data_IF_374701636566
#
_entry.id   IF_374701636566
#
_cell.length_a   1.000
_cell.length_b   1.000
_cell.length_c   1.000
_cell.angle_alpha   90.00
_cell.angle_beta   90.00
_cell.angle_gamma   90.00
#
_symmetry.space_group_name_H-M   'P 1'
#
loop_
_entity.id
_entity.type
_entity.pdbx_description
1 polymer ?
#
# COMPACT_ATOMS: atom_id res chain seq x y z
N UNK A 1 55.46 3.95 -29.96
CA UNK A 1 55.52 4.23 -28.75
C UNK A 1 54.98 5.61 -27.91
N UNK A 2 54.87 7.04 -28.35
CA UNK A 2 54.09 7.56 -27.76
C UNK A 2 52.15 7.48 -27.66
N UNK A 3 52.06 7.38 -28.90
CA UNK A 3 50.65 6.55 -28.99
C UNK A 3 50.14 5.39 -28.33
N UNK A 4 51.46 4.70 -27.67
CA UNK A 4 50.58 3.24 -26.88
C UNK A 4 50.59 3.92 -25.17
N UNK A 5 51.55 5.74 -24.81
CA UNK A 5 51.37 5.53 -23.78
C UNK A 5 49.99 6.55 -23.51
N UNK A 6 49.77 7.53 -24.76
CA UNK A 6 48.40 7.99 -24.77
C UNK A 6 46.84 7.62 -24.53
N UNK A 7 47.47 6.33 -25.52
CA UNK A 7 46.15 5.19 -24.76
C UNK A 7 45.93 4.85 -23.97
N UNK A 8 46.63 4.43 -23.10
CA UNK A 8 46.76 3.82 -21.46
C UNK A 8 46.20 4.66 -20.28
N UNK A 9 47.03 6.11 -20.95
CA UNK A 9 46.51 7.00 -19.83
C UNK A 9 45.30 7.84 -20.29
N UNK A 10 44.68 8.00 -21.47
CA UNK A 10 43.22 8.20 -21.75
C UNK A 10 42.26 6.96 -21.38
N UNK A 11 42.25 5.63 -21.16
CA UNK A 11 41.89 4.80 -20.28
C UNK A 11 42.05 5.37 -18.97
N UNK A 12 42.97 5.27 -18.08
CA UNK A 12 43.01 5.63 -17.17
C UNK A 12 42.15 7.14 -16.39
N UNK A 13 42.35 7.90 -17.15
CA UNK A 13 41.71 9.20 -17.07
C UNK A 13 40.23 9.25 -17.36
N UNK A 14 39.59 8.63 -18.15
CA UNK A 14 38.42 8.33 -18.56
C UNK A 14 37.59 7.11 -17.51
N UNK A 15 38.36 6.22 -17.16
CA UNK A 15 38.14 5.12 -16.44
C UNK A 15 37.94 6.10 -14.79
N UNK A 16 38.72 7.12 -13.86
CA UNK A 16 39.34 7.22 -13.03
C UNK A 16 37.70 8.59 -12.88
N UNK A 17 37.43 9.27 -14.29
CA UNK A 17 36.31 9.96 -14.34
C UNK A 17 35.00 9.33 -14.04
N UNK A 18 35.18 8.25 -14.57
CA UNK A 18 34.13 7.18 -14.70
C UNK A 18 33.99 6.67 -13.06
N UNK A 19 35.22 6.56 -12.65
CA UNK A 19 34.73 5.77 -11.23
C UNK A 19 34.19 7.43 -10.42
N UNK A 20 34.70 8.55 -10.42
CA UNK A 20 34.30 9.57 -9.68
C UNK A 20 33.02 10.25 -9.73
N UNK A 21 32.17 9.84 -11.13
CA UNK A 21 31.07 10.36 -11.05
C UNK A 21 30.05 9.70 -11.68
N UNK A 22 30.38 8.57 -11.96
CA UNK A 22 28.90 7.22 -12.19
C UNK A 22 29.14 6.55 -11.14
N UNK A 23 30.18 5.83 -11.27
CA UNK A 23 30.36 4.72 -10.34
C UNK A 23 29.22 4.57 -9.27
N UNK A 24 29.19 5.74 -8.22
CA UNK A 24 28.38 5.49 -7.22
C UNK A 24 26.71 5.37 -7.49
N UNK A 25 26.23 5.93 -9.02
CA UNK A 25 24.90 5.85 -9.31
C UNK A 25 24.88 4.72 -9.76
N UNK A 26 25.95 4.17 -10.34
CA UNK A 26 25.59 2.99 -11.25
C UNK A 26 25.81 1.91 -9.59
N UNK A 27 26.64 1.86 -9.20
CA UNK A 27 26.50 0.97 -8.17
C UNK A 27 25.20 0.80 -7.16
N UNK A 28 24.92 1.65 -6.98
CA UNK A 28 23.08 2.43 -6.18
C UNK A 28 22.41 1.52 -6.83
N UNK A 29 22.36 1.83 -8.02
CA UNK A 29 20.90 1.30 -9.42
C UNK A 29 21.33 -0.27 -9.13
N UNK A 30 22.08 -0.96 -9.38
CA UNK A 30 22.58 -1.81 -9.50
C UNK A 30 22.28 -3.02 -8.25
N UNK A 31 22.95 -2.40 -7.08
CA UNK A 31 22.63 -2.91 -5.69
C UNK A 31 20.76 -2.89 -5.41
N UNK A 32 20.20 -1.86 -6.45
CA UNK A 32 18.42 -1.63 -5.77
C UNK A 32 17.52 -2.86 -6.60
N UNK A 33 18.58 -3.10 -7.79
CA UNK A 33 18.24 -4.01 -8.87
C UNK A 33 18.16 -5.67 -8.36
N UNK A 34 19.64 -5.63 -7.71
CA UNK A 34 19.91 -6.49 -6.89
C UNK A 34 18.57 -7.69 -5.92
N UNK A 35 18.84 -6.22 -4.96
CA UNK A 35 17.97 -6.43 -4.04
C UNK A 35 16.39 -6.57 -4.65
N UNK A 36 15.84 -6.01 -5.50
CA UNK A 36 14.58 -5.90 -5.90
C UNK A 36 14.27 -7.52 -6.72
N UNK A 37 15.28 -7.82 -7.31
CA UNK A 37 15.08 -9.01 -7.86
C UNK A 37 15.41 -10.21 -6.70
N UNK A 38 16.00 -10.49 -5.43
CA UNK A 38 15.94 -11.50 -4.71
C UNK A 38 14.64 -11.06 -3.72
N UNK A 39 14.10 -10.04 -3.92
CA UNK A 39 12.74 -9.61 -3.20
C UNK A 39 11.83 -10.78 -3.88
N UNK A 40 11.81 -9.94 -5.86
CA UNK A 40 10.71 -10.90 -6.47
C UNK A 40 11.11 -12.64 -6.23
N UNK A 41 12.07 -12.95 -6.07
CA UNK A 41 12.98 -14.00 -6.47
C UNK A 41 12.49 -15.08 -4.94
N UNK A 42 12.67 -14.53 -4.02
CA UNK A 42 11.54 -14.49 -2.55
C UNK A 42 10.25 -15.03 -2.54
N UNK A 43 9.66 -14.08 -3.05
CA UNK A 43 8.41 -13.68 -2.98
C UNK A 43 7.70 -15.00 -3.70
N UNK A 44 8.53 -15.57 -5.26
CA UNK A 44 7.99 -16.67 -6.18
C UNK A 44 8.59 -17.78 -5.37
N UNK A 45 9.64 -18.10 -4.62
CA UNK A 45 9.94 -18.76 -3.81
C UNK A 45 8.81 -19.10 -2.95
N UNK A 46 8.14 -18.36 -2.26
CA UNK A 46 6.96 -18.12 -1.08
C UNK A 46 5.97 -18.37 -2.10
N UNK A 47 5.81 -18.45 -3.06
CA UNK A 47 4.62 -18.73 -3.73
C UNK A 47 4.66 -20.17 -4.20
N UNK A 48 5.59 -20.55 -4.74
CA UNK A 48 5.87 -21.92 -4.79
C UNK A 48 5.69 -22.92 -3.59
N UNK A 49 6.05 -21.84 -2.25
CA UNK A 49 5.71 -22.71 -1.33
C UNK A 49 4.42 -23.47 -0.74
N UNK A 50 3.70 -22.04 -1.15
CA UNK A 50 2.33 -21.77 -0.78
C UNK A 50 1.57 -22.54 -1.93
N UNK A 51 1.75 -22.49 -3.06
CA UNK A 51 1.14 -23.67 -3.68
C UNK A 51 1.61 -24.89 -3.54
N UNK A 52 2.98 -25.48 -3.43
CA UNK A 52 3.16 -27.22 -2.76
C UNK A 52 3.10 -27.28 -1.58
N UNK A 53 1.89 -26.36 -0.35
CA UNK A 53 1.40 -26.69 0.48
C UNK A 53 0.10 -26.91 0.69
N UNK A 54 -0.58 -25.60 -0.50
CA UNK A 54 -2.22 -26.25 -0.91
C UNK A 54 -2.53 -27.03 -1.55
N UNK A 55 -2.04 -27.36 -2.90
CA UNK A 55 -1.88 -28.51 -3.33
C UNK A 55 -1.82 -30.19 -2.51
N UNK A 56 -0.95 -29.93 -1.73
CA UNK A 56 -1.04 -31.44 -0.05
C UNK A 56 -1.43 -30.95 1.07
N UNK A 57 -2.55 -30.24 0.91
CA UNK A 57 -3.73 -29.50 2.32
C UNK A 57 -4.96 -30.54 1.63
N UNK A 58 -5.02 -31.18 0.62
CA UNK A 58 -6.09 -32.11 0.50
C UNK A 58 -5.72 -33.44 0.93
N UNK A 59 -4.15 -33.29 1.93
CA UNK A 59 -3.95 -34.59 2.60
C UNK A 59 -3.47 -34.03 4.32
N UNK A 60 -4.08 -34.59 5.46
CA UNK A 60 -4.26 -34.37 6.48
C UNK A 60 -2.82 -34.26 7.26
N UNK A 61 -3.20 -33.84 8.70
CA UNK A 61 -1.68 -32.94 8.94
C UNK A 61 -0.98 -32.28 8.82
N UNK A 62 -1.50 -31.55 7.03
CA UNK A 62 -0.22 -30.80 6.63
C UNK A 62 0.29 -29.32 6.78
N UNK A 63 -0.01 -28.96 8.47
CA UNK A 63 0.24 -27.82 9.23
C UNK A 63 1.16 -26.99 8.25
N UNK A 64 1.07 -26.08 8.52
CA UNK A 64 2.23 -24.72 8.08
C UNK A 64 3.14 -24.00 9.45
N UNK A 65 4.53 -24.64 8.59
CA UNK A 65 5.51 -24.46 9.98
C UNK A 65 5.28 -22.75 10.51
N UNK A 66 5.29 -22.34 11.83
CA UNK A 66 5.26 -21.09 11.82
C UNK A 66 6.42 -19.91 11.43
N UNK A 67 7.42 -20.63 11.00
CA UNK A 67 8.96 -20.07 10.51
C UNK A 67 8.79 -19.84 8.95
N UNK A 68 7.84 -20.33 8.14
CA UNK A 68 7.72 -20.24 7.49
C UNK A 68 6.68 -19.32 6.94
N UNK A 69 5.44 -19.31 7.63
CA UNK A 69 4.28 -18.32 7.93
C UNK A 69 5.55 -16.87 7.83
N UNK A 70 5.99 -16.85 9.11
CA UNK A 70 6.67 -15.27 9.16
C UNK A 70 7.70 -15.21 8.42
N UNK A 71 8.43 -15.70 7.54
CA UNK A 71 9.29 -15.27 6.53
C UNK A 71 8.50 -14.95 5.14
N UNK A 72 7.41 -15.13 4.85
CA UNK A 72 6.39 -15.23 3.65
C UNK A 72 5.89 -13.79 4.19
N UNK A 73 5.66 -13.59 5.40
CA UNK A 73 5.00 -11.86 5.40
C UNK A 73 6.61 -11.23 5.12
N UNK A 74 7.49 -11.85 6.01
CA UNK A 74 9.04 -10.86 5.81
C UNK A 74 9.11 -10.40 4.32
N UNK A 75 8.60 -11.17 3.04
CA UNK A 75 9.29 -11.11 1.46
C UNK A 75 8.15 -10.55 1.66
N UNK A 76 6.69 -10.46 1.52
CA UNK A 76 5.83 -9.39 1.11
C UNK A 76 5.98 -8.12 1.61
N UNK A 77 6.67 -8.24 2.83
CA UNK A 77 6.93 -6.29 3.36
C UNK A 77 7.82 -6.28 2.62
N UNK A 78 8.90 -6.68 2.62
CA UNK A 78 10.17 -6.38 1.80
C UNK A 78 9.79 -6.09 0.43
N UNK A 79 8.95 -6.65 -0.27
CA UNK A 79 8.22 -6.50 -1.69
C UNK A 79 7.43 -4.95 -1.43
N UNK A 80 6.62 -5.26 -0.52
CA UNK A 80 5.98 -3.75 -0.76
C UNK A 80 6.79 -2.27 -0.41
N UNK A 81 7.32 -2.14 0.27
CA UNK A 81 8.24 -1.07 1.00
C UNK A 81 9.23 -1.17 -0.74
N UNK A 82 9.47 -1.89 -1.10
CA UNK A 82 11.16 -1.90 -1.90
C UNK A 82 10.19 -1.31 -3.54
N UNK A 83 9.29 -1.83 -3.67
CA UNK A 83 8.67 -1.48 -4.92
C UNK A 83 8.02 -0.32 -4.60
N UNK A 84 7.05 0.49 -3.48
CA UNK A 84 6.77 1.92 -3.23
C UNK A 84 8.07 2.70 -3.72
N UNK A 85 8.91 2.67 -2.77
CA UNK A 85 10.40 3.34 -2.91
C UNK A 85 10.57 3.40 -4.46
N UNK A 86 10.36 2.31 -5.18
CA UNK A 86 10.83 2.78 -6.96
C UNK A 86 9.95 3.40 -7.52
N UNK A 87 8.60 3.53 -6.97
CA UNK A 87 7.78 4.28 -7.72
C UNK A 87 7.56 5.70 -7.27
N UNK A 88 8.08 6.04 -5.81
CA UNK A 88 8.73 7.49 -5.41
C UNK A 88 9.79 7.50 -6.48
N UNK A 89 10.52 6.73 -6.70
CA UNK A 89 11.98 7.00 -7.37
C UNK A 89 11.54 7.15 -9.13
N UNK A 90 10.41 6.83 -9.34
CA UNK A 90 9.93 7.08 -10.73
C UNK A 90 9.74 8.46 -10.70
N UNK A 91 8.60 8.30 -9.89
CA UNK A 91 7.91 9.82 -9.52
C UNK A 91 9.07 10.92 -9.64
N UNK A 92 9.52 11.20 -9.07
CA UNK A 92 10.77 11.91 -8.53
C UNK A 92 11.60 12.71 -9.64
N UNK A 93 12.01 11.23 -10.99
CA UNK A 93 12.74 11.55 -11.81
C UNK A 93 11.76 11.59 -13.18
N UNK A 94 10.94 11.21 -13.05
CA UNK A 94 9.92 11.68 -14.49
C UNK A 94 9.95 10.35 -15.20
N UNK A 95 10.27 9.32 -14.55
CA UNK A 95 10.26 7.83 -15.54
C UNK A 95 9.29 7.21 -15.46
N UNK A 96 9.51 7.18 -16.64
CA UNK A 96 8.17 5.72 -17.13
C UNK A 96 7.87 4.04 -16.43
N UNK A 97 6.47 3.93 -16.00
CA UNK A 97 6.80 2.87 -14.84
C UNK A 97 5.94 3.28 -13.38
N UNK A 98 6.40 4.62 -12.97
CA UNK A 98 5.49 5.08 -11.58
C UNK A 98 4.20 4.38 -11.24
N UNK A 99 3.19 4.30 -11.95
CA UNK A 99 1.73 3.41 -12.11
C UNK A 99 1.78 1.85 -11.86
N UNK A 100 2.60 0.97 -12.68
CA UNK A 100 3.61 -0.39 -12.52
C UNK A 100 3.80 -0.79 -10.77
N UNK A 101 4.88 0.30 -10.58
CA UNK A 101 5.58 0.29 -9.32
C UNK A 101 4.64 0.68 -8.21
N UNK A 102 3.62 1.54 -8.03
CA UNK A 102 3.20 1.83 -7.39
C UNK A 102 1.72 0.77 -7.22
N UNK A 103 1.23 -0.04 -8.23
CA UNK A 103 -0.17 -0.59 -8.10
C UNK A 103 0.58 -2.23 -7.35
N UNK A 104 1.91 -2.47 -7.62
CA UNK A 104 2.37 -4.01 -7.15
C UNK A 104 2.47 -3.18 -5.69
N UNK A 105 3.55 -2.38 -5.56
CA UNK A 105 3.23 -2.15 -3.91
C UNK A 105 2.57 -1.86 -3.08
N UNK A 106 0.74 -1.25 -3.66
CA UNK A 106 -0.18 -1.36 -2.81
C UNK A 106 -0.80 -3.00 -2.83
N UNK A 107 -0.39 -3.47 -3.75
CA UNK A 107 -1.13 -4.92 -4.31
C UNK A 107 -0.63 -5.69 -2.66
N UNK A 108 0.92 -5.62 -2.91
CA UNK A 108 1.59 -6.56 -1.59
C UNK A 108 1.47 -5.97 -0.25
N UNK A 109 1.06 -5.30 -0.01
CA UNK A 109 0.35 -4.31 1.02
C UNK A 109 -0.28 -5.20 0.99
N UNK A 110 -1.57 -5.08 0.33
CA UNK A 110 -2.89 -5.58 0.87
C UNK A 110 -2.91 -6.83 1.20
N UNK A 111 -2.17 -7.71 0.22
CA UNK A 111 -1.47 -8.86 0.70
C UNK A 111 -0.95 -9.27 2.44
N UNK A 112 0.18 -8.13 2.69
CA UNK A 112 0.27 -8.19 4.04
C UNK A 112 -0.86 -8.03 4.94
N UNK A 113 -1.40 -7.02 4.81
CA UNK A 113 -2.62 -6.92 5.79
C UNK A 113 -3.83 -8.25 5.63
N UNK A 114 -3.89 -8.89 5.06
CA UNK A 114 -4.72 -10.23 4.95
C UNK A 114 -3.57 -11.02 6.22
N UNK A 115 -2.12 -11.14 5.44
CA UNK A 115 -1.56 -11.93 6.39
C UNK A 115 -1.49 -11.30 8.02
N UNK A 116 -1.64 -9.99 8.55
CA UNK A 116 -2.36 -9.68 9.61
C UNK A 116 -3.48 -10.01 10.13
N UNK A 117 -4.20 -10.21 9.73
CA UNK A 117 -5.46 -10.49 9.70
C UNK A 117 -5.04 -12.48 10.17
N UNK A 118 -4.27 -12.90 9.17
CA UNK A 118 -4.31 -14.29 9.75
C UNK A 118 -4.14 -14.68 11.04
N UNK A 119 -2.82 -13.66 11.39
CA UNK A 119 -2.23 -13.56 12.23
C UNK A 119 -2.71 -13.43 13.76
N UNK A 120 -3.58 -12.85 13.94
CA UNK A 120 -4.28 -12.27 14.80
C UNK A 120 -5.54 -13.19 15.28
N UNK A 121 -5.89 -13.70 14.08
CA UNK A 121 -6.83 -15.66 13.90
C UNK A 121 -6.27 -16.44 15.12
N UNK A 122 -4.75 -16.65 14.31
CA UNK A 122 -4.12 -17.65 14.75
C UNK A 122 -3.74 -17.80 16.33
N UNK A 123 -3.12 -15.98 16.28
CA UNK A 123 -2.58 -16.44 17.83
C UNK A 123 -3.60 -16.18 18.95
N UNK A 124 -5.41 -16.76 18.76
CA UNK A 124 -5.97 -17.04 19.46
C UNK A 124 -6.79 -18.27 18.83
N UNK A 125 -6.28 -19.07 18.26
CA UNK A 125 -7.40 -19.80 17.90
C UNK A 125 -7.81 -21.08 19.12
N UNK A 126 -6.74 -21.59 19.92
CA UNK A 126 -6.83 -22.20 21.26
C UNK A 126 -7.97 -21.19 22.40
N UNK A 127 -8.27 -20.32 22.08
CA UNK A 127 -9.27 -19.28 22.70
C UNK A 127 -10.59 -19.17 22.21
N UNK A 128 -10.48 -19.42 20.86
CA UNK A 128 -11.85 -19.61 20.37
C UNK A 128 -12.58 -21.09 19.88
N UNK A 129 -11.46 -21.95 20.02
CA UNK A 129 -12.52 -23.32 20.47
C UNK A 129 -12.87 -23.67 21.53
N UNK A 130 -11.97 -23.15 22.82
CA UNK A 130 -12.09 -23.23 24.06
C UNK A 130 -13.29 -22.58 23.97
N UNK A 131 -13.88 -21.59 23.69
CA UNK A 131 -15.50 -20.85 24.06
C UNK A 131 -16.34 -20.79 23.06
N UNK A 132 -15.68 -21.61 21.78
CA UNK A 132 -17.00 -22.33 21.13
C UNK A 132 -17.44 -23.68 21.67
N UNK A 133 -16.44 -24.60 21.89
CA UNK A 133 -16.82 -26.50 22.47
C UNK A 133 -17.41 -25.99 23.76
N UNK A 134 -17.58 -25.29 24.42
CA UNK A 134 -18.10 -24.77 25.56
C UNK A 134 -19.62 -24.70 25.79
N UNK A 135 -20.24 -24.06 24.47
CA UNK A 135 -21.07 -23.60 24.22
C UNK A 135 -21.82 -24.29 23.20
N UNK A 136 -21.16 -24.91 22.29
CA UNK A 136 -21.82 -25.79 20.83
C UNK A 136 -22.48 -27.39 21.57
N UNK A 137 -20.80 -27.90 22.13
CA UNK A 137 -21.59 -29.12 23.56
C UNK A 137 -22.87 -29.37 23.92
N UNK A 138 -22.94 -27.93 25.06
CA UNK A 138 -24.15 -28.19 25.96
C UNK A 138 -25.12 -27.79 25.53
N UNK A 139 -25.01 -26.85 24.33
CA UNK A 139 -26.39 -26.70 23.86
C UNK A 139 -27.15 -28.43 22.96
N UNK A 140 -26.54 -28.53 21.31
CA UNK A 140 -26.23 -29.74 20.84
C UNK A 140 -26.84 -30.61 21.92
N UNK A 141 -26.07 -31.03 23.12
CA UNK A 141 -26.38 -32.03 23.88
C UNK A 141 -27.59 -32.32 24.43
N UNK A 142 -27.85 -30.86 25.26
CA UNK A 142 -29.21 -30.72 26.04
C UNK A 142 -30.47 -30.77 25.19
N UNK A 143 -30.29 -30.26 24.19
CA UNK A 143 -31.35 -30.33 22.79
C UNK A 143 -31.77 -31.92 22.57
N UNK A 144 -30.54 -32.12 22.14
CA UNK A 144 -30.99 -33.63 21.58
C UNK A 144 -31.40 -34.79 23.02
N UNK A 145 -30.46 -34.26 24.44
CA UNK A 145 -31.39 -35.00 24.96
C UNK A 145 -32.85 -34.78 25.99
N UNK A 146 -33.33 -33.54 25.59
CA UNK A 146 -34.81 -32.87 26.18
C UNK A 146 -35.22 -33.75 25.05
N UNK A 147 -35.40 -33.60 23.52
CA UNK A 147 -36.09 -34.05 22.42
C UNK A 147 -36.37 -36.24 22.85
N UNK A 148 -35.29 -36.94 23.14
CA UNK A 148 -35.40 -38.09 23.36
C UNK A 148 -36.04 -38.42 24.60
N UNK A 149 -35.99 -37.47 25.58
CA UNK A 149 -36.87 -37.55 26.93
C UNK A 149 -38.03 -37.13 26.82
N UNK A 150 -38.37 -36.58 25.78
CA UNK A 150 -39.69 -36.14 25.27
C UNK A 150 -40.69 -37.24 24.36
N UNK A 151 -39.98 -38.06 23.64
CA UNK A 151 -40.01 -39.13 23.08
C UNK A 151 -40.31 -40.34 23.67
N UNK A 152 -39.56 -40.49 24.83
CA UNK A 152 -39.87 -41.39 25.97
C UNK A 152 -41.05 -41.14 26.64
N UNK A 153 -41.53 -40.15 27.39
CA UNK A 153 -42.57 -39.55 28.09
C UNK A 153 -43.63 -39.96 27.00
N UNK A 154 -44.06 -39.52 25.84
CA UNK A 154 -44.67 -39.71 25.05
C UNK A 154 -45.08 -41.32 24.80
N UNK A 155 -43.87 -42.21 24.65
CA UNK A 155 -44.23 -43.56 24.80
C UNK A 155 -44.49 -44.30 25.85
N UNK A 156 -44.55 -43.60 27.06
CA UNK A 156 -45.44 -44.33 28.40
C UNK A 156 -46.92 -44.06 28.42
N UNK A 157 -47.27 -42.89 27.36
CA UNK A 157 -48.62 -42.43 27.21
C UNK A 157 -49.00 -43.48 26.19
N UNK A 158 -48.20 -43.59 25.27
CA UNK A 158 -48.81 -44.75 24.63
C UNK A 158 -48.90 -46.13 25.06
N UNK A 159 -48.48 -46.57 26.20
CA UNK A 159 -48.30 -48.05 26.97
C UNK A 159 -49.41 -48.10 27.73
N UNK A 160 -49.49 -46.42 28.39
CA UNK A 160 -51.19 -46.40 29.07
C UNK A 160 -52.28 -47.05 27.95
N UNK A 161 -52.16 -45.78 27.36
CA UNK A 161 -53.22 -46.15 26.37
C UNK A 161 -53.82 -47.47 25.62
N UNK A 162 -52.43 -48.26 25.23
CA UNK A 162 -52.45 -49.28 24.87
C UNK A 162 -53.08 -50.67 25.87
N UNK A 163 -52.85 -50.11 27.06
CA UNK A 163 -52.90 -50.85 28.47
C UNK A 163 -54.52 -50.84 28.45
N UNK A 164 -55.00 -49.67 28.55
CA UNK A 164 -56.39 -49.74 28.99
C UNK A 164 -57.40 -49.93 28.24
N UNK A 165 -56.99 -50.01 26.50
CA UNK A 165 -57.79 -51.02 25.51
C UNK A 165 -57.79 -52.56 25.99
N UNK A 166 -56.47 -52.90 26.06
CA UNK A 166 -56.67 -54.52 26.32
C UNK A 166 -56.82 -54.63 27.73
N UNK A 167 -57.27 -54.14 28.82
CA UNK A 167 -57.80 -54.24 29.97
C UNK A 167 -59.17 -53.86 30.07
N UNK A 168 -59.69 -53.16 29.33
CA UNK A 168 -61.07 -52.68 28.93
C UNK A 168 -61.79 -53.74 28.42
N UNK A 169 -61.13 -54.66 27.86
CA UNK A 169 -61.18 -55.92 26.70
C UNK A 169 -61.64 -57.34 27.65
N UNK A 170 -60.53 -57.52 28.70
CA UNK A 170 -60.47 -58.58 29.48
C UNK A 170 -61.20 -58.17 30.32
N UNK A 171 -61.57 -56.83 31.18
CA UNK A 171 -62.58 -56.43 32.34
C UNK A 171 -64.22 -56.95 31.47
N UNK A 172 -64.62 -57.07 30.09
CA UNK A 172 -65.76 -57.46 29.50
C UNK A 172 -65.52 -58.92 29.62
N UNK A 173 -64.50 -59.44 29.31
CA UNK A 173 -64.70 -60.85 28.99
C UNK A 173 -65.02 -61.79 30.43
N UNK A 174 -63.96 -61.24 31.37
CA UNK A 174 -64.52 -61.43 32.89
C UNK A 174 -66.05 -61.34 33.06
N UNK A 175 -66.65 -60.51 33.04
CA UNK A 175 -67.95 -59.70 33.07
C UNK A 175 -68.76 -60.59 32.38
N UNK A 176 -68.52 -61.08 31.10
CA UNK A 176 -69.28 -61.95 30.54
C UNK A 176 -68.96 -63.31 31.00
N UNK A 177 -68.15 -64.23 31.18
CA UNK A 177 -68.18 -65.36 31.92
C UNK A 177 -68.46 -65.21 33.53
N UNK A 178 -68.93 -64.03 33.66
CA UNK A 178 -69.62 -64.14 35.58
C UNK A 178 -71.08 -63.93 35.25
N UNK A 179 -71.62 -63.28 34.12
CA UNK A 179 -72.81 -63.12 34.28
C UNK A 179 -73.77 -64.14 33.03
N UNK A 180 -72.59 -64.61 32.33
CA UNK A 180 -73.80 -65.48 31.15
C UNK A 180 -74.43 -66.70 31.96
N UNK A 181 -74.26 -66.91 33.27
CA UNK A 181 -75.34 -67.87 34.14
C UNK A 181 -74.86 -69.33 33.67
N UNK A 182 -73.68 -69.49 33.56
CA UNK A 182 -72.85 -70.82 33.56
C UNK A 182 -72.05 -71.13 34.27
N UNK A 183 -71.47 -72.47 35.11
CA UNK A 183 -70.13 -72.34 36.05
C UNK A 183 -68.85 -72.03 34.97
N UNK A 184 -68.51 -70.91 34.87
CA UNK A 184 -67.20 -70.30 34.03
C UNK A 184 -66.19 -70.12 35.00
N UNK A 185 -66.47 -69.76 36.33
CA UNK A 185 -65.66 -68.88 37.31
C UNK A 185 -63.68 -69.39 36.42
N UNK A 186 -63.37 -70.25 36.59
CA UNK A 186 -62.06 -70.69 35.63
C UNK A 186 -61.71 -69.89 34.78
N UNK A 187 -62.66 -69.68 33.51
CA UNK A 187 -62.10 -68.81 32.67
C UNK A 187 -62.16 -67.30 32.95
N UNK A 188 -62.78 -66.81 34.20
CA UNK A 188 -62.82 -65.67 34.66
C UNK A 188 -61.14 -65.55 35.49
N UNK A 189 -61.34 -66.50 36.10
CA UNK A 189 -59.69 -66.53 36.80
C UNK A 189 -58.21 -66.28 35.85
N UNK A 190 -58.60 -67.29 34.73
CA UNK A 190 -57.15 -66.88 33.54
C UNK A 190 -57.51 -65.70 33.01
N UNK A 191 -58.50 -65.05 32.54
CA UNK A 191 -58.70 -63.42 31.85
C UNK A 191 -58.29 -62.61 32.89
N UNK A 192 -58.69 -62.49 34.31
CA UNK A 192 -58.16 -62.11 35.97
C UNK A 192 -56.07 -62.05 35.32
N UNK A 193 -56.02 -63.07 35.56
CA UNK A 193 -54.29 -63.87 35.58
C UNK A 193 -53.80 -63.25 34.00
N UNK A 194 -54.34 -63.22 32.98
CA UNK A 194 -54.24 -62.22 31.78
C UNK A 194 -53.67 -60.78 32.36
N UNK A 195 -55.01 -60.34 32.45
CA UNK A 195 -55.35 -58.55 33.18
C UNK A 195 -54.23 -58.44 33.76
N UNK A 196 -53.63 -58.96 34.86
CA UNK A 196 -52.78 -58.08 36.28
C UNK A 196 -51.26 -58.85 35.45
N UNK A 197 -51.18 -59.77 34.34
CA UNK A 197 -50.13 -59.91 33.51
C UNK A 197 -49.76 -58.73 32.97
N UNK A 198 -50.37 -58.05 31.95
CA UNK A 198 -50.71 -57.15 31.02
C UNK A 198 -50.42 -55.83 32.23
N UNK A 199 -50.91 -55.80 33.30
CA UNK A 199 -50.59 -54.74 34.24
C UNK A 199 -49.24 -55.05 34.80
N UNK A 200 -48.80 -55.56 34.77
CA UNK A 200 -47.46 -56.03 35.56
C UNK A 200 -46.26 -56.08 34.97
N UNK A 201 -46.30 -56.14 33.17
CA UNK A 201 -45.44 -55.94 32.15
C UNK A 201 -45.66 -54.59 31.56
N UNK A 202 -46.57 -53.68 31.57
CA UNK A 202 -47.10 -52.67 31.36
C UNK A 202 -45.88 -51.73 32.63
N UNK A 203 -46.00 -52.15 33.83
CA UNK A 203 -45.39 -51.23 35.02
C UNK A 203 -43.65 -51.55 34.46
N UNK A 204 -43.41 -52.52 34.18
CA UNK A 204 -41.82 -52.93 34.13
C UNK A 204 -41.43 -52.35 32.81
N UNK A 205 -42.05 -52.27 31.83
CA UNK A 205 -41.91 -51.33 30.64
C UNK A 205 -41.82 -49.77 30.72
N UNK A 206 -43.04 -49.53 31.90
CA UNK A 206 -42.39 -47.89 32.14
C UNK A 206 -41.49 -47.74 33.50
N UNK A 207 -41.25 -48.66 33.78
CA UNK A 207 -40.14 -48.72 35.06
C UNK A 207 -38.92 -48.86 34.05
N UNK A 208 -38.09 -49.53 33.12
CA UNK A 208 -37.59 -49.26 32.16
C UNK A 208 -36.96 -47.64 31.04
N UNK A 209 -38.23 -47.36 30.66
CA UNK A 209 -38.15 -46.00 30.38
C UNK A 209 -37.84 -44.74 31.35
N UNK A 210 -38.62 -45.28 32.52
CA UNK A 210 -38.39 -43.92 33.92
C UNK A 210 -36.57 -44.17 34.00
N UNK A 211 -35.59 -45.18 33.87
CA UNK A 211 -34.73 -45.31 34.19
C UNK A 211 -34.38 -45.50 33.18
N UNK A 212 -34.13 -45.15 31.78
CA UNK A 212 -33.63 -44.53 30.83
C UNK A 212 -33.56 -43.03 30.61
N UNK A 213 -34.87 -42.64 30.80
CA UNK A 213 -34.97 -40.83 31.24
C UNK A 213 -33.88 -40.47 32.36
N UNK A 214 -33.80 -41.03 33.64
CA UNK A 214 -33.15 -40.70 34.40
C UNK A 214 -31.37 -40.91 34.23
N UNK A 215 -31.05 -41.67 33.30
CA UNK A 215 -29.74 -41.71 32.61
C UNK A 215 -29.51 -40.70 32.05
N UNK A 216 -30.07 -40.37 31.30
CA UNK A 216 -30.30 -39.32 30.49
C UNK A 216 -30.35 -37.59 30.75
N UNK A 217 -31.24 -37.55 31.84
CA UNK A 217 -30.81 -36.28 32.91
C UNK A 217 -29.52 -36.43 33.25
N UNK A 218 -28.93 -37.28 34.07
CA UNK A 218 -27.63 -37.50 34.29
C UNK A 218 -26.82 -37.14 33.62
N UNK A 219 -26.53 -38.17 32.65
CA UNK A 219 -25.30 -37.90 31.30
C UNK A 219 -25.59 -35.93 31.06
N UNK A 220 -26.67 -35.27 30.77
CA UNK A 220 -26.80 -33.80 30.68
C UNK A 220 -25.91 -33.28 32.04
N UNK A 221 -26.47 -34.14 33.30
CA UNK A 221 -26.01 -33.03 34.55
C UNK A 221 -24.21 -33.03 34.20
N UNK A 222 -23.80 -34.46 33.93
CA UNK A 222 -22.27 -34.67 33.66
C UNK A 222 -21.60 -33.50 32.33
N UNK A 223 -22.45 -33.95 31.15
CA UNK A 223 -22.00 -33.00 30.03
C UNK A 223 -21.85 -31.45 30.79
N UNK A 224 -22.42 -30.96 31.33
CA UNK A 224 -22.33 -29.65 32.01
C UNK A 224 -21.67 -29.41 33.37
N UNK A 225 -21.54 -30.62 33.58
CA UNK A 225 -19.65 -30.95 34.61
C UNK A 225 -18.71 -30.30 34.29
N UNK A 226 -18.17 -31.13 33.14
CA UNK A 226 -17.79 -31.21 32.16
C UNK A 226 -17.03 -29.60 31.58
N UNK A 227 -17.91 -29.26 31.09
CA UNK A 227 -18.19 -28.10 30.55
C UNK A 227 -18.04 -26.88 31.03
N UNK A 228 -18.41 -27.08 33.01
CA UNK A 228 -18.27 -26.06 33.57
C UNK A 228 -16.41 -26.27 34.59
N UNK A 229 -15.82 -27.28 34.17
CA UNK A 229 -14.74 -27.40 35.18
C UNK A 229 -13.56 -27.64 33.46
N UNK A 230 -14.23 -27.49 31.91
CA UNK A 230 -13.19 -26.83 31.22
C UNK A 230 -12.87 -25.26 30.93
N UNK A 231 -14.06 -25.19 31.67
CA UNK A 231 -14.33 -23.67 31.72
C UNK A 231 -13.73 -23.04 32.84
N UNK A 232 -13.74 -23.69 33.84
CA UNK A 232 -12.83 -23.27 35.33
C UNK A 232 -10.92 -23.55 35.30
N UNK A 233 -10.97 -24.21 34.44
CA UNK A 233 -9.36 -24.95 33.98
C UNK A 233 -8.98 -24.11 32.82
N UNK A 234 -9.46 -23.19 32.34
CA UNK A 234 -9.29 -21.92 30.95
C UNK A 234 -8.18 -20.92 31.57
N UNK A 235 -7.15 -20.61 30.94
CA UNK A 235 -6.46 -19.75 31.94
C UNK A 235 -6.85 -18.46 31.82
N UNK A 236 -6.79 -17.60 32.79
CA UNK A 236 -7.89 -16.11 32.57
C UNK A 236 -7.37 -15.49 31.43
N UNK A 237 -8.24 -14.45 31.19
CA UNK A 237 -8.03 -13.53 30.11
C UNK A 237 -6.95 -12.91 30.80
N UNK A 238 -6.08 -11.60 29.90
CA UNK A 238 -5.74 -10.87 30.01
C UNK A 238 -6.29 -9.13 30.56
N UNK A 239 -5.88 -9.17 31.71
CA UNK A 239 -6.68 -8.09 32.11
C UNK A 239 -6.86 -6.34 31.30
N UNK A 240 -5.94 -6.20 30.43
CA UNK A 240 -6.15 -5.56 29.03
C UNK A 240 -7.17 -5.52 28.40
N UNK A 241 -7.42 -6.99 28.33
CA UNK A 241 -8.90 -6.89 27.09
C UNK A 241 -9.83 -7.11 27.70
N UNK A 242 -10.26 -7.39 29.21
CA UNK A 242 -11.28 -7.57 30.12
C UNK A 242 -11.36 -5.87 29.72
N UNK A 243 -10.32 -5.03 29.87
CA UNK A 243 -10.34 -3.56 30.36
C UNK A 243 -10.80 -2.86 29.17
N UNK A 244 -10.28 -3.45 27.87
CA UNK A 244 -11.00 -2.97 26.29
C UNK A 244 -12.64 -3.03 26.24
N UNK A 245 -12.96 -4.60 26.51
CA UNK A 245 -14.32 -5.40 26.31
C UNK A 245 -15.42 -4.70 27.22
N UNK A 246 -15.00 -4.09 28.32
CA UNK A 246 -15.28 -3.26 29.64
C UNK A 246 -15.79 -1.99 28.92
N UNK A 247 -14.95 -1.51 28.44
CA UNK A 247 -14.88 0.02 27.66
C UNK A 247 -16.12 0.11 26.13
N UNK A 248 -15.72 -1.03 25.19
CA UNK A 248 -16.37 -1.26 24.16
C UNK A 248 -17.69 -1.56 24.41
N UNK A 249 -18.04 -2.25 25.51
CA UNK A 249 -19.70 -3.06 25.42
C UNK A 249 -20.63 -2.23 26.55
N UNK A 250 -19.89 -1.06 27.26
CA UNK A 250 -20.51 -0.45 28.44
C UNK A 250 -20.88 -1.88 29.55
N UNK A 251 -20.47 -3.14 29.85
CA UNK A 251 -20.37 -3.96 30.86
C UNK A 251 -19.37 -3.74 31.97
N UNK A 252 -19.86 -4.05 33.08
CA UNK A 252 -18.36 -4.51 34.33
C UNK A 252 -18.10 -5.93 34.02
N UNK A 253 -19.15 -6.74 33.56
CA UNK A 253 -18.56 -8.19 33.22
C UNK A 253 -18.57 -8.61 31.77
N UNK A 254 -17.67 -8.11 31.13
CA UNK A 254 -18.17 -8.61 29.70
C UNK A 254 -17.91 -9.75 29.49
N UNK A 255 -18.62 -10.29 28.58
CA UNK A 255 -18.96 -12.16 27.60
C UNK A 255 -17.37 -12.43 27.09
N UNK A 256 -17.17 -13.79 27.19
CA UNK A 256 -15.71 -14.20 27.31
C UNK A 256 -15.87 -13.94 25.23
N UNK A 257 -17.06 -13.57 24.53
CA UNK A 257 -16.91 -13.46 23.10
C UNK A 257 -17.01 -12.08 22.91
N UNK A 258 -17.07 -11.01 23.70
CA UNK A 258 -16.98 -9.76 23.29
C UNK A 258 -15.11 -9.24 24.00
N UNK A 259 -14.64 -10.35 24.82
CA UNK A 259 -13.71 -9.88 25.34
C UNK A 259 -12.49 -10.41 24.25
N UNK A 260 -12.90 -11.62 23.67
CA UNK A 260 -12.13 -12.56 22.35
C UNK A 260 -12.22 -11.78 20.98
N UNK A 261 -13.30 -11.25 21.15
CA UNK A 261 -13.20 -9.61 19.73
C UNK A 261 -12.73 -8.81 19.83
N UNK A 262 -12.70 -8.00 21.25
CA UNK A 262 -11.55 -6.82 21.47
C UNK A 262 -10.18 -7.04 21.64
N UNK A 263 -9.60 -8.68 21.70
CA UNK A 263 -8.29 -9.17 21.85
C UNK A 263 -7.94 -9.14 20.40
N UNK A 264 -9.03 -9.79 19.65
CA UNK A 264 -8.36 -9.61 18.35
C UNK A 264 -8.27 -8.54 17.46
N UNK A 265 -9.39 -7.59 17.88
CA UNK A 265 -9.33 -6.21 17.46
C UNK A 265 -8.16 -5.64 17.52
N UNK A 266 -7.49 -5.59 18.62
CA UNK A 266 -6.12 -5.17 19.03
C UNK A 266 -4.99 -5.83 18.67
N UNK A 267 -5.05 -6.94 18.47
CA UNK A 267 -3.90 -7.91 18.32
C UNK A 267 -3.82 -7.29 16.89
N UNK A 268 -4.66 -7.03 16.04
CA UNK A 268 -4.84 -6.87 14.69
C UNK A 268 -4.36 -5.22 14.17
N UNK A 269 -5.01 -4.79 14.99
CA UNK A 269 -4.43 -3.27 15.41
C UNK A 269 -2.94 -3.48 15.24
N UNK A 270 -2.45 -3.52 16.43
CA UNK A 270 -0.74 -3.16 16.63
C UNK A 270 0.09 -3.91 15.57
N UNK A 271 -0.62 -5.76 14.78
CA UNK A 271 0.22 -5.88 13.84
C UNK A 271 -0.06 -4.89 12.49
N UNK A 272 -1.12 -4.17 12.04
CA UNK A 272 -1.77 -3.01 11.10
C UNK A 272 -0.86 -2.18 11.59
N UNK A 273 -0.83 -1.62 12.77
CA UNK A 273 0.33 -0.58 13.11
C UNK A 273 1.70 -0.86 12.80
N UNK A 274 2.45 -2.02 13.15
CA UNK A 274 3.83 -2.04 12.79
C UNK A 274 3.88 -2.50 11.08
N UNK A 275 3.02 -3.00 10.37
CA UNK A 275 3.31 -3.16 8.91
C UNK A 275 3.15 -1.68 8.37
N UNK A 276 2.06 -0.74 8.74
CA UNK A 276 2.23 0.20 8.23
C UNK A 276 3.85 1.34 8.26
N UNK A 277 4.53 1.09 9.62
CA UNK A 277 5.82 1.22 9.36
C UNK A 277 6.92 0.66 8.86
N UNK A 278 6.66 -0.49 8.76
CA UNK A 278 7.40 -1.26 8.07
C UNK A 278 7.89 -1.22 6.65
N UNK A 279 6.02 -0.92 6.14
CA UNK A 279 5.58 -0.51 4.45
C UNK A 279 6.10 0.71 4.24
N UNK A 280 6.00 1.91 4.77
CA UNK A 280 5.56 3.34 4.32
C UNK A 280 6.61 4.32 4.63
N UNK A 281 7.39 3.98 5.87
CA UNK A 281 8.24 4.90 6.85
C UNK A 281 9.41 4.48 5.59
N UNK A 282 10.07 3.39 4.94
CA UNK A 282 10.78 3.89 4.19
C UNK A 282 10.93 4.59 2.86
N UNK A 283 9.44 4.16 2.41
CA UNK A 283 8.97 5.64 0.80
C UNK A 283 9.49 6.75 1.31
N UNK A 284 8.73 7.56 2.96
CA UNK A 284 8.62 8.61 3.31
C UNK A 284 10.06 9.14 3.25
N UNK A 285 10.66 8.26 4.11
CA UNK A 285 12.25 8.62 4.35
C UNK A 285 13.61 8.76 3.30
N UNK A 286 12.98 8.02 2.12
CA UNK A 286 13.66 8.11 0.91
C UNK A 286 13.03 9.29 -0.20
N UNK A 287 11.62 9.33 0.11
CA UNK A 287 11.62 10.85 -0.41
C UNK A 287 12.07 12.09 0.39
N UNK A 288 12.16 12.15 1.82
CA UNK A 288 12.53 13.34 2.05
C UNK A 288 14.36 13.74 1.71
N UNK A 289 14.74 12.28 1.88
CA UNK A 289 15.79 12.22 1.11
C UNK A 289 16.39 12.75 -0.15
N UNK A 290 15.35 12.62 -0.80
CA UNK A 290 14.78 13.58 -2.56
C UNK A 290 15.18 14.73 -2.48
N UNK A 291 14.16 14.95 -1.39
CA UNK A 291 14.02 16.98 -1.08
C UNK A 291 15.50 17.23 -0.91
N UNK A 292 15.69 16.81 -0.02
CA UNK A 292 16.95 17.26 0.73
C UNK A 292 18.42 17.29 -0.05
N UNK A 293 18.63 16.47 -0.95
CA UNK A 293 19.67 16.33 -2.28
C UNK A 293 18.94 17.53 -3.40
N UNK A 294 17.61 17.45 -3.03
CA UNK A 294 17.65 18.52 -4.52
C UNK A 294 18.19 20.15 -3.95
N UNK A 295 17.51 20.51 -2.75
CA UNK A 295 18.25 21.52 -1.70
C UNK A 295 19.76 21.95 -1.93
N UNK A 296 19.92 20.48 -2.02
CA UNK A 296 21.81 20.63 -1.69
C UNK A 296 22.32 21.11 -3.10
N UNK A 297 21.69 20.81 -4.30
CA UNK A 297 22.12 20.42 -5.59
C UNK A 297 21.65 21.94 -6.28
N UNK A 298 20.60 22.73 -5.93
CA UNK A 298 20.15 23.87 -6.06
C UNK A 298 21.13 25.00 -5.44
N UNK A 299 21.50 25.19 -4.00
CA UNK A 299 21.77 25.48 -3.53
C UNK A 299 23.52 25.72 -4.40
N UNK A 300 24.32 24.21 -4.64
CA UNK A 300 25.87 24.72 -5.60
C UNK A 300 25.11 25.46 -6.71
N UNK A 301 24.34 25.22 -7.10
CA UNK A 301 23.80 25.85 -8.57
C UNK A 301 23.84 27.26 -8.19
N UNK A 302 22.93 27.92 -7.47
CA UNK A 302 23.50 29.54 -6.92
C UNK A 302 24.41 29.82 -6.61
N UNK A 303 25.45 29.07 -5.66
CA UNK A 303 26.99 29.30 -5.57
C UNK A 303 27.36 29.44 -6.88
N UNK A 304 27.33 28.51 -7.91
CA UNK A 304 28.37 28.81 -9.03
C UNK A 304 27.65 29.54 -9.78
N UNK A 305 26.51 30.07 -9.90
CA UNK A 305 26.03 31.64 -10.73
C UNK A 305 26.14 32.60 -10.01
N UNK A 306 26.58 33.03 -8.69
CA UNK A 306 27.07 33.99 -8.16
C UNK A 306 28.16 34.72 -8.61
N UNK A 307 29.12 33.00 -7.94
CA UNK A 307 31.02 32.99 -8.45
C UNK A 307 30.73 33.18 -10.03
N UNK A 308 30.00 32.88 -10.99
CA UNK A 308 29.92 33.18 -12.37
C UNK A 308 29.73 34.67 -12.44
N UNK A 309 28.52 35.23 -11.83
CA UNK A 309 28.33 36.49 -11.98
C UNK A 309 29.91 37.40 -11.24
N UNK A 310 30.35 37.40 -10.12
CA UNK A 310 31.13 38.07 -9.62
C UNK A 310 32.86 38.16 -10.56
N UNK A 311 33.04 36.78 -11.13
CA UNK A 311 33.77 36.43 -12.20
C UNK A 311 33.93 37.50 -13.31
N UNK A 312 32.45 38.07 -14.04
CA UNK A 312 32.02 38.54 -15.04
C UNK A 312 32.65 40.23 -14.33
N UNK A 313 31.75 40.61 -13.39
CA UNK A 313 32.00 41.91 -13.20
C UNK A 313 33.41 42.44 -12.76
N UNK A 314 34.00 41.13 -12.01
CA UNK A 314 35.91 41.75 -11.99
C UNK A 314 36.65 42.11 -13.30
N UNK A 315 35.95 40.71 -14.32
CA UNK A 315 36.27 40.95 -15.31
C UNK A 315 36.17 42.75 -16.35
N UNK A 316 34.79 43.11 -16.01
CA UNK A 316 34.42 44.18 -16.48
C UNK A 316 34.89 45.28 -15.81
N UNK A 317 35.39 45.11 -14.50
CA UNK A 317 36.09 46.35 -13.72
C UNK A 317 37.67 45.84 -13.80
N UNK A 318 38.01 45.38 -14.26
CA UNK A 318 39.62 45.38 -14.44
C UNK A 318 39.93 44.88 -16.39
N UNK A 319 38.89 45.92 -16.84
CA UNK A 319 39.25 46.48 -18.44
C UNK A 319 40.19 47.74 -18.00
N UNK A 320 41.57 47.93 -18.54
CA UNK A 320 41.74 49.32 -18.44
C UNK A 320 40.51 50.34 -19.52
N UNK A 321 40.85 51.35 -18.90
CA UNK A 321 40.24 52.71 -19.77
C UNK A 321 41.71 53.16 -20.71
N UNK A 322 41.65 52.00 -22.16
CA UNK A 322 42.53 52.28 -23.24
C UNK A 322 42.08 53.70 -23.87
N UNK A 323 42.39 54.56 -23.27
CA UNK A 323 42.38 55.82 -24.34
C UNK A 323 43.20 56.12 -25.60
N UNK A 324 42.38 55.59 -26.57
CA UNK A 324 42.90 55.03 -27.68
C UNK A 324 43.86 56.26 -28.05
N UNK A 325 45.30 56.13 -28.38
CA UNK A 325 46.29 57.46 -28.93
C UNK A 325 46.12 58.22 -30.12
N UNK A 326 45.88 59.00 -29.76
CA UNK A 326 45.67 60.40 -30.98
C UNK A 326 46.51 60.59 -32.52
N UNK A 327 47.79 59.62 -31.96
CA UNK A 327 48.28 59.92 -33.27
C UNK A 327 48.36 58.41 -33.90
N UNK A 328 48.79 58.60 -35.47
CA UNK A 328 48.44 57.47 -35.97
C UNK A 328 49.32 56.16 -36.83
N UNK A 329 50.28 55.43 -35.18
CA UNK A 329 50.81 54.93 -35.17
C UNK A 329 51.14 53.91 -36.02
N UNK A 330 50.05 53.40 -37.09
CA UNK A 330 49.87 52.64 -37.71
C UNK A 330 48.11 51.14 -36.77
N UNK A 331 48.25 51.74 -35.51
CA UNK A 331 47.18 51.09 -34.75
C UNK A 331 45.51 51.27 -35.92
N UNK A 332 45.46 52.22 -36.06
CA UNK A 332 43.94 52.38 -37.08
C UNK A 332 43.59 51.44 -38.09
N UNK A 333 45.29 51.07 -38.89
CA UNK A 333 45.21 50.74 -40.07
C UNK A 333 45.11 49.13 -39.85
N UNK A 334 45.18 48.71 -38.48
CA UNK A 334 45.17 47.16 -38.25
C UNK A 334 44.08 47.30 -37.65
N UNK A 335 43.43 48.00 -36.78
CA UNK A 335 41.75 47.82 -36.15
C UNK A 335 41.25 47.83 -37.80
N UNK A 336 41.36 48.66 -38.36
CA UNK A 336 40.12 48.60 -39.69
C UNK A 336 40.51 47.39 -40.55
N UNK A 337 41.42 46.93 -40.57
CA UNK A 337 42.36 45.59 -41.65
C UNK A 337 41.19 44.23 -40.96
N UNK A 338 41.19 44.56 -39.52
CA UNK A 338 40.74 43.24 -38.36
C UNK A 338 39.26 43.75 -38.87
N UNK A 339 38.49 44.63 -38.66
CA UNK A 339 37.14 45.16 -39.05
C UNK A 339 36.25 44.45 -40.10
N UNK A 340 37.63 44.59 -41.47
CA UNK A 340 37.30 44.33 -42.15
C UNK A 340 37.05 42.90 -42.75
N UNK A 341 37.67 42.29 -42.09
CA UNK A 341 38.38 40.78 -42.16
C UNK A 341 36.76 39.77 -41.01
N UNK A 342 36.25 40.73 -40.67
CA UNK A 342 35.11 40.04 -39.52
C UNK A 342 34.44 38.71 -40.00
N UNK A 343 34.22 38.34 -39.43
CA UNK A 343 33.14 37.01 -39.28
C UNK A 343 31.95 36.85 -38.60
N UNK A 344 31.97 38.54 -37.92
CA UNK A 344 30.56 38.14 -36.83
C UNK A 344 29.37 38.03 -38.06
N UNK A 345 28.30 37.16 -36.97
CA UNK A 345 27.36 36.70 -37.93
C UNK A 345 26.25 37.40 -38.15
N UNK A 346 26.06 38.61 -37.24
CA UNK A 346 25.37 40.14 -37.19
C UNK A 346 25.70 41.02 -36.61
N UNK A 347 27.01 41.74 -38.04
CA UNK A 347 27.63 43.29 -37.29
C UNK A 347 26.80 44.22 -38.01
N UNK A 348 26.02 44.52 -36.07
CA UNK A 348 25.82 46.14 -36.14
C UNK A 348 26.97 47.33 -35.99
N UNK A 349 27.04 48.14 -35.96
CA UNK A 349 27.81 49.47 -36.27
C UNK A 349 28.82 49.79 -34.27
N UNK A 350 27.54 49.43 -33.93
CA UNK A 350 27.50 49.28 -32.32
C UNK A 350 28.63 47.87 -32.25
N UNK A 351 28.42 46.66 -32.61
CA UNK A 351 28.73 45.54 -32.49
C UNK A 351 30.15 45.81 -32.81
N UNK A 352 30.49 46.26 -34.06
CA UNK A 352 31.97 46.78 -34.99
C UNK A 352 32.51 47.57 -34.08
N UNK A 353 32.16 48.79 -33.79
CA UNK A 353 32.50 49.54 -32.94
C UNK A 353 32.87 49.18 -31.14
N UNK A 354 32.49 48.26 -30.80
CA UNK A 354 32.27 47.17 -29.34
C UNK A 354 33.24 46.28 -29.70
N UNK A 355 33.47 45.65 -30.51
CA UNK A 355 34.44 44.53 -31.02
C UNK A 355 35.56 44.97 -31.67
N UNK A 356 36.18 45.83 -32.34
CA UNK A 356 37.23 46.30 -33.31
C UNK A 356 37.89 47.39 -33.05
N UNK A 357 36.83 48.42 -32.26
CA UNK A 357 37.33 50.01 -31.78
C UNK A 357 37.37 50.50 -30.26
N UNK A 358 37.42 49.32 -29.32
CA UNK A 358 37.12 49.86 -27.63
C UNK A 358 38.35 50.50 -27.23
N UNK A 359 37.73 51.55 -26.77
CA UNK A 359 37.81 52.58 -26.12
C UNK A 359 37.66 54.28 -26.83
N UNK A 360 36.32 53.56 -27.93
CA UNK A 360 36.32 55.22 -28.30
C UNK A 360 34.75 55.50 -27.53
N UNK A 361 34.15 56.61 -27.11
CA UNK A 361 32.89 56.71 -26.11
C UNK A 361 31.49 56.45 -27.11
N UNK A 362 31.78 56.72 -28.62
CA UNK A 362 31.03 56.28 -29.07
C UNK A 362 30.98 55.79 -30.30
N UNK A 363 29.71 55.17 -31.23
CA UNK A 363 29.65 55.06 -32.46
C UNK A 363 29.79 56.12 -33.20
N UNK A 364 29.48 57.36 -32.66
CA UNK A 364 29.37 58.64 -33.31
C UNK A 364 31.08 59.25 -33.76
N UNK A 365 31.73 58.97 -32.53
CA UNK A 365 32.95 59.18 -32.23
C UNK A 365 34.08 58.16 -33.37
N UNK A 366 33.79 57.22 -33.59
CA UNK A 366 34.15 56.74 -34.40
C UNK A 366 33.92 56.83 -36.04
N UNK A 367 32.48 57.24 -35.99
CA UNK A 367 32.16 58.13 -37.61
C UNK A 367 33.12 59.29 -37.58
N UNK A 368 33.14 60.09 -36.94
CA UNK A 368 34.25 60.88 -36.40
C UNK A 368 35.48 61.04 -37.49
N UNK A 369 36.27 60.06 -36.62
CA UNK A 369 37.69 59.30 -36.35
C UNK A 369 37.53 58.84 -37.97
N UNK A 370 36.78 57.95 -38.59
CA UNK A 370 37.34 57.44 -39.63
C UNK A 370 36.32 58.21 -41.07
N UNK A 371 35.46 59.03 -40.88
CA UNK A 371 35.72 60.17 -41.80
C UNK A 371 36.28 61.25 -42.22
N UNK A 372 37.96 61.16 -40.89
CA UNK A 372 38.98 61.67 -41.30
C UNK A 372 39.71 61.37 -41.77
N UNK A 373 39.68 59.70 -41.99
CA UNK A 373 40.89 59.33 -42.48
C UNK A 373 40.63 59.17 -44.11
N UNK A 374 39.04 58.49 -44.32
CA UNK A 374 38.65 58.88 -45.50
C UNK A 374 38.45 60.00 -46.24
N UNK A 375 38.82 61.41 -45.59
CA UNK A 375 38.94 62.74 -46.14
C UNK A 375 40.79 62.79 -46.30
N UNK A 376 41.72 61.98 -45.58
CA UNK A 376 43.28 62.12 -45.64
C UNK A 376 43.23 60.47 -46.55
N UNK A 377 42.35 59.95 -47.44
CA UNK A 377 42.44 58.72 -48.34
C UNK A 377 43.52 57.92 -47.70
N UNK A 378 43.08 57.19 -46.47
CA UNK A 378 43.56 56.54 -45.45
C UNK A 378 42.88 54.87 -45.87
N UNK A 379 41.32 55.44 -46.75
CA UNK A 379 40.70 54.90 -46.29
C UNK A 379 39.65 54.44 -47.57
N UNK A 380 38.65 53.39 -48.33
CA UNK A 380 37.72 54.03 -49.10
C UNK A 380 36.47 54.28 -48.75
N UNK A 381 35.78 54.79 -49.36
CA UNK A 381 34.00 54.98 -48.85
C UNK A 381 33.42 53.70 -48.84
N UNK A 382 33.46 52.29 -49.24
CA UNK A 382 33.14 51.07 -49.05
C UNK A 382 33.51 50.69 -47.87
N UNK A 383 34.86 50.48 -47.46
CA UNK A 383 35.53 50.26 -46.49
C UNK A 383 35.02 50.92 -45.30
N UNK A 384 34.23 52.09 -45.36
CA UNK A 384 33.87 53.31 -44.30
C UNK A 384 32.48 52.29 -44.22
N UNK A 385 31.50 52.17 -45.52
CA UNK A 385 30.23 51.94 -45.23
C UNK A 385 30.36 50.64 -44.39
N UNK A 386 31.34 49.65 -44.64
CA UNK A 386 31.37 48.08 -44.19
C UNK A 386 31.44 48.42 -42.95
N UNK A 387 32.00 49.76 -42.32
CA UNK A 387 32.50 49.16 -40.73
C UNK A 387 31.31 50.19 -40.41
N UNK A 388 31.04 51.13 -40.51
CA UNK A 388 29.75 52.22 -40.22
C UNK A 388 28.43 51.44 -40.33
N UNK A 389 28.45 50.04 -41.52
CA UNK A 389 27.24 49.46 -41.94
C UNK A 389 25.92 50.60 -42.60
N UNK A 390 26.25 50.92 -43.56
CA UNK A 390 25.54 52.08 -44.05
C UNK A 390 26.05 51.76 -45.82
N UNK A 391 25.04 52.65 -46.59
CA UNK A 391 24.76 51.96 -48.20
C UNK A 391 24.56 50.49 -48.27
N UNK A 392 24.99 49.95 -49.15
CA UNK A 392 25.07 48.00 -49.40
C UNK A 392 24.57 47.63 -48.33
N UNK A 393 25.98 47.90 -46.82
CA UNK A 393 26.29 46.93 -45.60
C UNK A 393 25.73 47.29 -44.83
N UNK A 394 24.20 47.95 -45.21
CA UNK A 394 22.93 48.07 -43.75
C UNK A 394 22.52 46.84 -43.35
N UNK A 395 22.24 46.74 -42.07
CA UNK A 395 21.37 45.97 -41.66
C UNK A 395 19.82 45.36 -42.20
N UNK A 396 19.21 44.47 -42.44
CA UNK A 396 18.11 44.50 -43.06
C UNK A 396 17.18 45.34 -42.48
N UNK A 397 15.99 45.89 -42.30
CA UNK A 397 15.21 46.70 -41.82
C UNK A 397 14.84 45.18 -40.54
N UNK A 398 13.94 45.30 -39.64
CA UNK A 398 13.71 44.79 -38.85
C UNK A 398 12.54 44.24 -38.97
N UNK A 399 12.24 43.01 -39.14
CA UNK A 399 10.39 42.33 -39.42
C UNK A 399 9.69 43.08 -38.85
N UNK A 400 9.07 43.43 -39.06
CA UNK A 400 7.60 44.21 -38.77
C UNK A 400 6.70 42.47 -37.98
N UNK A 401 7.11 42.14 -37.05
CA UNK A 401 6.11 41.54 -36.24
C UNK A 401 4.80 42.52 -36.07
N UNK A 402 3.67 42.42 -36.64
CA UNK A 402 2.26 42.84 -36.86
C UNK A 402 2.45 42.82 -34.89
N UNK A 403 2.17 44.09 -34.29
CA UNK A 403 1.71 44.31 -33.07
C UNK A 403 0.28 43.75 -32.98
N UNK A 404 0.24 42.52 -31.96
CA UNK A 404 -0.81 42.62 -31.04
C UNK A 404 -1.31 42.96 -30.28
N UNK A 405 -2.58 44.16 -30.80
CA UNK A 405 -3.24 45.33 -29.78
C UNK A 405 -3.26 44.22 -28.29
N UNK A 406 -2.44 45.16 -27.06
CA UNK A 406 -3.25 45.12 -26.19
C UNK A 406 -3.94 45.72 -25.99
N UNK A 407 -5.04 45.16 -26.00
CA UNK A 407 -6.48 45.91 -25.86
C UNK A 407 -6.79 45.04 -24.66
N UNK A 408 -7.78 45.96 -23.42
CA UNK A 408 -7.67 45.82 -22.27
C UNK A 408 -8.02 44.22 -21.48
N UNK A 409 -7.25 43.99 -20.72
CA UNK A 409 -8.34 42.40 -19.77
C UNK A 409 -9.97 42.59 -19.99
N UNK A 410 -10.71 42.10 -20.73
CA UNK A 410 -12.27 41.95 -20.66
C UNK A 410 -12.48 41.33 -19.21
N UNK A 411 -13.41 42.20 -18.40
CA UNK A 411 -13.49 41.30 -17.46
C UNK A 411 -14.96 40.82 -17.60
N UNK A 412 -14.76 39.69 -17.46
CA UNK A 412 -16.41 38.86 -17.31
C UNK A 412 -17.25 39.15 -16.27
N UNK A 413 -18.25 39.63 -16.12
CA UNK A 413 -19.04 39.36 -15.08
C UNK A 413 -19.59 38.41 -14.21
N UNK A 414 -18.95 38.84 -12.44
CA UNK A 414 -19.57 37.82 -11.72
C UNK A 414 -21.39 38.09 -11.92
N UNK A 415 -21.72 36.65 -11.89
CA UNK A 415 -23.18 36.24 -11.59
C UNK A 415 -23.66 34.97 -12.47
N UNK A 416 -24.23 33.97 -11.42
CA UNK A 416 -25.24 33.08 -11.81
C UNK A 416 -25.28 32.50 -11.04
N UNK A 417 -25.61 31.89 -9.66
CA UNK A 417 -26.49 30.92 -8.32
C UNK A 417 -27.71 30.77 -9.40
N UNK A 418 -28.11 29.34 -8.89
CA UNK A 418 -29.10 28.84 -8.77
C UNK A 418 -29.15 27.49 -9.34
N UNK A 419 -29.34 26.33 -8.99
CA UNK A 419 -29.71 24.84 -8.80
C UNK A 419 -29.72 24.24 -10.12
N UNK A 420 -29.37 22.83 -9.66
CA UNK A 420 -30.17 21.62 -9.35
C UNK A 420 -29.14 20.67 -9.16
N UNK A 421 -29.36 19.52 -8.19
CA UNK A 421 -29.91 18.57 -7.31
C UNK A 421 -28.96 17.14 -6.98
N UNK A 422 -29.59 17.05 -5.49
CA UNK A 422 -28.89 15.73 -4.94
C UNK A 422 -29.16 14.62 -5.14
N UNK A 423 -28.05 13.46 -5.08
CA UNK A 423 -28.32 11.83 -5.59
C UNK A 423 -29.81 11.24 -5.28
N UNK A 424 -30.39 10.66 -5.70
CA UNK A 424 -31.13 9.69 -5.59
C UNK A 424 -30.94 7.99 -5.27
N UNK A 425 -31.56 7.62 -4.66
CA UNK A 425 -30.76 6.13 -4.05
C UNK A 425 -31.83 5.29 -4.64
N UNK A 426 -31.04 3.63 -5.13
CA UNK A 426 -31.51 2.50 -5.23
C UNK A 426 -30.57 1.11 -5.17
N UNK A 427 -30.31 0.29 -4.64
CA UNK A 427 -31.29 -0.29 -3.65
C UNK A 427 -30.74 -1.17 -2.41
#
# INVERSE_FOLDING_TARGET
MKEFFTSLWGGTTACASWMRHQFAAFFASFWLYVILWTVVFGAFVVLLYIDGKFSRHLAEGAAIAPLSFQAMGWMYRLFAASFLMAAARCAYKGIKGRATFYFLGVFASIIVCMHAFGFGFEALSDRRDQAMAAREIVAVKSESNDEVINALKERKVTIDGDLERAVATLDAEITQYITDGKNNDYLADDARVRRNALQDEARLAKQDIDAQIINLMTASVTDRQEAVETAATAKPWAPLFIGIAQLVTWSKEPSDWAIYLCAIGFIIFWVLLGESLVIFLPERIYVMHLHDRQEQIDAKRSEAAKKGWETRKAKEEAKPEENIPVRDDGYWSERIRKALRTKMKNPTAEGMWNTYFPGLASVHELRGKLSVRLKRGQMSQDEFDFIMREGEYAPPPPKEYPVARQDDPEIEPDNEDEDEAPPVAAE
#
